data_IF_410761298420
#
_entry.id   IF_410761298420
#
_cell.length_a   1.000
_cell.length_b   1.000
_cell.length_c   1.000
_cell.angle_alpha   90.00
_cell.angle_beta   90.00
_cell.angle_gamma   90.00
#
_symmetry.space_group_name_H-M   'P 1'
#
loop_
_entity.id
_entity.type
_entity.pdbx_description
1 polymer ?
#
# COMPACT_ATOMS: atom_id res chain seq x y z
N UNK A 1 -3.11 15.27 4.37
CA UNK A 1 -4.39 14.65 4.83
C UNK A 1 -4.69 13.79 3.55
N UNK A 2 -5.09 12.83 4.08
CA UNK A 2 -6.24 12.04 3.20
C UNK A 2 -7.33 11.00 3.92
N UNK A 3 -8.22 10.52 3.26
CA UNK A 3 -9.05 9.60 4.30
C UNK A 3 -9.79 8.40 3.07
N UNK A 4 -9.67 7.13 3.10
CA UNK A 4 -9.95 5.83 2.51
C UNK A 4 -11.03 5.85 2.74
N UNK A 5 -11.75 4.92 1.81
CA UNK A 5 -13.34 4.63 2.65
C UNK A 5 -13.59 3.28 1.68
N UNK A 6 -13.14 1.87 2.54
CA UNK A 6 -13.66 0.71 1.58
C UNK A 6 -14.55 0.18 2.06
N UNK A 7 -15.33 -0.79 1.22
CA UNK A 7 -16.94 -0.94 1.70
C UNK A 7 -16.94 -2.51 1.00
N UNK A 8 -17.44 -3.90 2.13
CA UNK A 8 -17.17 -5.12 1.65
C UNK A 8 -18.86 -5.17 0.85
N UNK A 9 -18.77 -6.74 -0.26
CA UNK A 9 -19.72 -6.32 -1.27
C UNK A 9 -21.69 -6.56 -0.23
N UNK A 10 -20.91 -6.87 0.83
CA UNK A 10 -22.94 -7.70 1.84
C UNK A 10 -22.85 -5.96 2.67
N UNK A 11 -21.91 -4.66 2.68
CA UNK A 11 -22.47 -3.74 3.16
C UNK A 11 -22.77 -2.49 2.07
N UNK A 12 -23.03 -3.30 0.57
CA UNK A 12 -23.63 -2.15 -0.10
C UNK A 12 -25.15 -2.11 -0.70
N UNK A 13 -25.55 -1.46 -1.08
CA UNK A 13 -27.34 -1.79 -1.76
C UNK A 13 -26.94 -2.51 -2.85
N UNK A 14 -25.90 -3.10 -3.55
CA UNK A 14 -26.09 -3.72 -4.96
C UNK A 14 -25.24 -4.54 -5.06
N UNK A 15 -24.36 -4.99 -3.79
CA UNK A 15 -23.78 -6.44 -3.72
C UNK A 15 -22.44 -6.18 -4.41
N UNK A 16 -21.88 -4.50 -5.18
CA UNK A 16 -20.50 -4.17 -5.26
C UNK A 16 -19.74 -4.23 -4.07
N UNK A 17 -18.24 -4.10 -4.37
CA UNK A 17 -17.33 -3.72 -3.72
C UNK A 17 -17.35 -2.48 -3.59
N UNK A 18 -16.58 -1.26 -3.00
CA UNK A 18 -16.52 -0.10 -3.16
C UNK A 18 -15.28 0.79 -2.50
N UNK A 19 -14.58 1.59 -2.97
CA UNK A 19 -13.02 1.73 -2.70
C UNK A 19 -13.36 3.62 -3.08
N UNK A 20 -12.91 4.74 -1.93
CA UNK A 20 -13.39 5.56 -2.67
C UNK A 20 -12.01 6.42 -1.51
N UNK A 21 -11.28 7.56 -2.20
CA UNK A 21 -10.12 8.22 -1.47
C UNK A 21 -10.46 9.76 -1.46
N UNK A 22 -10.37 10.44 -0.61
CA UNK A 22 -10.06 12.22 -0.58
C UNK A 22 -8.38 12.47 -0.84
N UNK A 23 -8.03 12.92 -1.49
CA UNK A 23 -6.76 13.48 -1.72
C UNK A 23 -6.42 14.69 -0.75
N UNK A 24 -6.40 14.84 0.44
CA UNK A 24 -6.36 16.54 1.19
C UNK A 24 -4.85 17.07 0.62
N UNK A 25 -5.25 17.79 -0.11
CA UNK A 25 -4.04 18.48 -0.59
C UNK A 25 -4.24 20.27 -0.94
N UNK A 26 -3.25 21.20 -1.56
CA UNK A 26 -3.74 22.68 -1.62
C UNK A 26 -5.15 22.38 -2.54
N UNK A 27 -5.50 23.66 -2.32
CA UNK A 27 -7.06 23.59 -3.42
C UNK A 27 -7.07 24.07 -4.85
N UNK A 28 -5.53 24.27 -5.16
CA UNK A 28 -4.84 24.64 -6.67
C UNK A 28 -4.45 23.06 -7.00
N UNK A 29 -4.16 22.63 -6.16
CA UNK A 29 -4.01 21.33 -7.25
C UNK A 29 -4.58 20.23 -7.69
N UNK A 30 -5.32 20.70 -9.18
CA UNK A 30 -6.05 19.71 -9.53
C UNK A 30 -5.30 18.70 -10.34
N UNK A 31 -6.49 17.68 -10.24
CA UNK A 31 -5.66 16.12 -10.63
C UNK A 31 -6.79 15.97 -12.03
N UNK A 32 -5.97 15.15 -12.97
CA UNK A 32 -6.34 14.65 -14.00
C UNK A 32 -6.48 13.25 -14.65
N UNK A 33 -7.53 12.76 -15.32
CA UNK A 33 -7.43 11.12 -15.78
C UNK A 33 -6.63 11.07 -17.10
N UNK A 34 -5.47 10.26 -16.79
CA UNK A 34 -4.23 9.79 -17.61
C UNK A 34 -4.39 8.14 -17.86
N UNK A 35 -4.74 7.90 -19.22
CA UNK A 35 -4.91 6.48 -19.78
C UNK A 35 -2.94 6.43 -20.10
N UNK A 36 -3.37 5.14 -19.80
CA UNK A 36 -0.97 4.21 -20.06
C UNK A 36 -1.72 3.61 -21.08
N UNK A 37 -1.74 3.18 -22.25
CA UNK A 37 -1.78 2.21 -23.31
C UNK A 37 -1.12 1.57 -22.84
N UNK A 38 -1.74 -0.34 -23.07
CA UNK A 38 -1.19 -1.34 -23.35
C UNK A 38 -0.13 -1.63 -24.43
N UNK A 39 1.30 -1.71 -24.08
CA UNK A 39 2.24 -2.41 -24.54
C UNK A 39 3.11 -2.86 -23.99
N UNK A 40 4.08 -3.94 -25.14
CA UNK A 40 5.37 -4.71 -24.53
C UNK A 40 6.33 -3.70 -24.86
N UNK A 41 7.18 -4.32 -23.44
CA UNK A 41 8.72 -3.86 -23.05
C UNK A 41 9.50 -4.03 -23.33
N UNK A 42 11.36 -3.61 -23.92
CA UNK A 42 12.11 -4.58 -23.87
C UNK A 42 12.23 -5.20 -23.04
N UNK A 43 13.37 -6.56 -23.32
CA UNK A 43 13.84 -7.75 -22.26
C UNK A 43 14.68 -6.39 -21.19
N UNK A 44 14.46 -6.71 -19.81
CA UNK A 44 15.56 -5.72 -19.27
C UNK A 44 15.04 -4.54 -19.03
N UNK A 45 14.14 -3.99 -19.47
CA UNK A 45 13.39 -2.77 -19.05
C UNK A 45 13.19 -2.74 -17.80
N UNK A 46 13.27 -1.20 -17.19
CA UNK A 46 13.26 -0.76 -15.58
C UNK A 46 12.08 0.31 -16.03
N UNK A 47 11.22 0.30 -15.30
CA UNK A 47 10.30 1.52 -14.28
C UNK A 47 11.35 2.33 -13.27
N UNK A 48 11.58 3.32 -12.98
CA UNK A 48 12.06 4.26 -12.47
C UNK A 48 11.45 5.71 -11.74
N UNK A 49 11.46 6.06 -10.52
CA UNK A 49 10.64 6.98 -10.50
C UNK A 49 11.34 8.52 -11.21
N UNK A 50 10.08 9.16 -10.92
CA UNK A 50 10.07 10.20 -11.52
C UNK A 50 11.08 11.36 -11.17
N UNK A 51 11.93 11.88 -11.63
CA UNK A 51 13.03 12.75 -11.05
C UNK A 51 11.89 13.93 -10.81
N UNK A 52 12.00 14.44 -9.21
CA UNK A 52 11.28 15.73 -8.58
C UNK A 52 12.39 15.35 -7.30
N UNK A 53 12.39 16.60 -6.55
CA UNK A 53 13.05 16.69 -4.86
C UNK A 53 12.12 16.40 -4.10
N UNK A 54 13.32 15.16 -3.52
CA UNK A 54 12.69 14.39 -2.66
C UNK A 54 12.19 13.08 -3.21
N UNK A 55 12.55 12.28 -4.74
CA UNK A 55 12.17 11.32 -5.65
C UNK A 55 13.76 10.41 -4.47
N UNK A 56 13.14 9.17 -4.71
CA UNK A 56 14.15 8.64 -4.69
C UNK A 56 14.91 7.48 -5.69
N UNK A 57 15.88 6.70 -6.02
CA UNK A 57 16.49 6.12 -7.15
C UNK A 57 15.63 4.56 -6.93
N UNK A 58 14.46 4.65 -6.94
CA UNK A 58 13.68 3.27 -7.08
C UNK A 58 13.25 3.17 -8.41
N UNK A 59 14.06 1.81 -8.61
CA UNK A 59 13.61 0.83 -9.80
C UNK A 59 13.05 -0.35 -9.72
N UNK A 60 12.35 -0.76 -10.94
CA UNK A 60 11.80 -1.85 -10.79
C UNK A 60 11.64 -2.84 -12.05
N UNK A 61 11.68 -3.98 -11.99
CA UNK A 61 11.44 -4.34 -13.18
C UNK A 61 10.41 -4.22 -14.35
N UNK A 62 9.82 -4.03 -15.13
CA UNK A 62 8.87 -3.84 -16.08
C UNK A 62 8.27 -5.60 -16.26
N UNK A 63 6.90 -5.68 -16.57
CA UNK A 63 6.63 -7.05 -17.00
C UNK A 63 7.12 -6.93 -18.35
N UNK A 64 7.20 -8.28 -19.51
CA UNK A 64 6.84 -8.04 -20.52
C UNK A 64 5.91 -7.49 -21.63
N UNK A 65 4.75 -7.42 -21.03
CA UNK A 65 3.35 -6.49 -21.57
C UNK A 65 3.05 -6.08 -20.54
N UNK A 66 3.09 -4.42 -20.40
CA UNK A 66 2.29 -3.64 -19.75
C UNK A 66 1.00 -3.61 -20.25
N UNK A 67 -0.15 -4.02 -19.05
CA UNK A 67 -1.47 -3.99 -19.43
C UNK A 67 -2.07 -2.42 -19.54
N UNK A 68 -3.02 -2.18 -20.02
CA UNK A 68 -3.60 -0.80 -20.11
C UNK A 68 -3.76 -0.18 -19.13
N UNK A 69 -4.11 0.74 -18.04
CA UNK A 69 -4.30 1.54 -16.89
C UNK A 69 -4.74 2.75 -17.17
N UNK A 70 -5.38 3.27 -15.95
CA UNK A 70 -5.17 4.80 -15.55
C UNK A 70 -4.64 5.23 -14.63
N UNK A 71 -4.91 6.06 -14.38
CA UNK A 71 -4.13 7.01 -13.18
C UNK A 71 -4.66 8.28 -12.99
N UNK A 72 -4.66 8.99 -11.79
CA UNK A 72 -5.20 10.63 -11.78
C UNK A 72 -3.83 11.27 -11.02
N UNK A 73 -2.86 11.40 -11.42
CA UNK A 73 -1.72 12.49 -11.10
C UNK A 73 -2.37 13.88 -10.84
N UNK A 74 -1.45 14.60 -10.49
CA UNK A 74 -1.70 16.15 -10.61
C UNK A 74 -1.51 16.74 -12.06
N UNK A 75 -2.01 17.54 -12.15
CA UNK A 75 -2.30 17.54 -13.65
C UNK A 75 -0.85 18.71 -14.07
N UNK A 76 -0.19 19.36 -13.47
CA UNK A 76 0.65 20.09 -13.32
C UNK A 76 1.99 19.37 -13.35
N UNK A 77 2.38 18.46 -12.33
CA UNK A 77 3.60 18.40 -12.00
C UNK A 77 3.71 16.13 -12.40
N UNK A 78 2.68 15.84 -13.26
CA UNK A 78 1.95 14.36 -13.74
C UNK A 78 3.29 13.49 -12.41
N UNK A 79 2.93 13.65 -11.17
CA UNK A 79 3.01 13.32 -9.89
C UNK A 79 1.99 12.90 -9.24
N UNK A 80 2.16 12.04 -8.34
CA UNK A 80 1.05 11.05 -7.31
C UNK A 80 0.06 10.43 -8.26
N UNK A 81 0.64 9.67 -8.93
CA UNK A 81 -0.45 8.66 -9.97
C UNK A 81 -1.91 8.35 -9.16
N UNK A 82 -1.84 7.91 -7.68
CA UNK A 82 -2.56 8.19 -6.70
C UNK A 82 -3.61 6.97 -6.84
N UNK A 83 -4.26 6.82 -7.88
CA UNK A 83 -5.44 5.82 -8.01
C UNK A 83 -5.45 5.55 -9.49
N UNK A 84 -5.87 4.31 -10.04
CA UNK A 84 -6.49 3.73 -10.97
C UNK A 84 -6.48 2.54 -11.14
N UNK A 85 -7.53 1.96 -12.33
CA UNK A 85 -7.61 0.47 -12.79
C UNK A 85 -6.89 0.29 -13.98
N UNK A 86 -6.88 -1.04 -13.82
CA UNK A 86 -6.21 -1.71 -15.30
C UNK A 86 -7.10 -2.39 -16.11
N UNK A 87 -7.01 -2.98 -16.88
CA UNK A 87 -7.93 -3.54 -17.70
C UNK A 87 -8.85 -5.17 -17.53
N UNK A 88 -8.03 -5.87 -16.35
CA UNK A 88 -8.65 -6.29 -15.57
C UNK A 88 -9.51 -6.46 -14.59
N UNK A 89 -9.51 -4.88 -14.29
CA UNK A 89 -10.51 -4.39 -13.56
C UNK A 89 -10.09 -4.23 -11.91
N UNK A 90 -8.72 -4.27 -11.62
CA UNK A 90 -7.94 -4.28 -10.51
C UNK A 90 -7.84 -3.24 -10.63
N UNK A 91 -7.85 -2.74 -9.54
CA UNK A 91 -8.17 -1.00 -8.58
C UNK A 91 -7.01 -0.86 -7.73
N UNK A 92 -6.95 0.14 -7.43
CA UNK A 92 -5.87 0.33 -6.24
C UNK A 92 -6.26 1.92 -5.99
N UNK A 93 -6.33 2.60 -4.48
CA UNK A 93 -6.17 3.84 -3.76
C UNK A 93 -4.51 4.30 -4.14
N UNK A 94 -4.38 5.42 -3.96
CA UNK A 94 -3.47 6.35 -3.91
C UNK A 94 -3.57 5.86 -1.80
N UNK A 95 -2.33 6.28 -1.38
CA UNK A 95 -2.37 6.27 -0.23
C UNK A 95 -2.44 7.30 0.73
N UNK A 96 -2.51 7.01 2.24
CA UNK A 96 -2.54 7.26 2.97
C UNK A 96 -1.25 7.04 4.12
N UNK A 97 -0.18 8.15 4.66
CA UNK A 97 0.65 8.42 4.84
C UNK A 97 0.57 8.31 6.46
N UNK A 98 1.60 6.77 6.84
CA UNK A 98 0.85 6.00 8.31
C UNK A 98 2.21 6.39 8.51
N UNK A 99 2.43 6.48 9.70
CA UNK A 99 3.76 6.50 10.90
C UNK A 99 4.15 5.62 11.84
N UNK A 100 5.14 4.96 11.15
CA UNK A 100 5.55 4.23 12.52
C UNK A 100 6.04 4.68 13.21
N UNK A 101 6.61 4.28 14.28
CA UNK A 101 7.66 4.87 15.68
C UNK A 101 9.28 4.59 15.38
N UNK A 102 9.17 5.68 16.02
CA UNK A 102 10.52 5.85 15.99
C UNK A 102 11.52 4.58 16.66
N UNK A 103 11.15 4.06 17.46
CA UNK A 103 11.81 3.20 18.06
C UNK A 103 12.01 1.72 17.15
N UNK A 104 10.55 1.59 16.45
CA UNK A 104 10.68 0.41 15.12
C UNK A 104 12.08 1.02 14.07
N UNK A 105 11.50 1.74 13.66
CA UNK A 105 12.48 2.80 12.46
C UNK A 105 13.66 2.66 12.94
N UNK A 106 14.23 2.62 14.45
CA UNK A 106 16.02 2.32 15.05
C UNK A 106 16.53 0.79 14.26
N UNK A 107 15.21 -0.02 13.92
CA UNK A 107 15.76 -1.35 13.38
C UNK A 107 15.16 -1.42 12.08
N UNK A 108 14.75 -0.63 11.72
CA UNK A 108 14.60 -1.15 10.25
C UNK A 108 14.07 0.10 9.64
N UNK A 109 14.83 1.40 9.24
CA UNK A 109 14.50 2.79 8.63
C UNK A 109 14.00 2.62 7.79
N UNK A 110 12.99 3.75 6.84
CA UNK A 110 12.68 3.78 5.58
C UNK A 110 13.93 3.79 4.76
N UNK A 111 13.82 3.26 3.36
CA UNK A 111 14.82 3.29 2.94
C UNK A 111 14.65 4.45 1.71
N UNK A 112 15.07 5.54 2.16
CA UNK A 112 15.03 7.14 1.79
C UNK A 112 15.74 6.96 0.21
N UNK A 113 16.75 6.65 0.06
CA UNK A 113 17.67 6.60 -1.12
C UNK A 113 17.16 5.62 -1.94
N UNK A 114 16.64 4.37 -2.31
CA UNK A 114 16.12 3.27 -3.23
C UNK A 114 14.79 2.71 -2.76
N UNK A 115 14.00 3.07 -1.85
CA UNK A 115 12.91 2.59 -1.65
C UNK A 115 11.38 2.76 -2.11
N UNK A 116 10.23 2.35 -2.33
CA UNK A 116 9.19 2.62 -3.02
C UNK A 116 8.61 3.65 -2.74
N UNK A 117 8.40 4.65 -3.51
CA UNK A 117 6.83 5.89 -2.53
C UNK A 117 5.61 5.60 -2.86
N UNK A 118 4.83 6.46 -2.42
CA UNK A 118 3.49 6.44 -3.06
C UNK A 118 2.89 7.01 -4.62
N UNK A 119 4.56 7.37 -4.71
CA UNK A 119 4.02 7.71 -6.19
C UNK A 119 4.36 6.52 -7.33
N UNK A 120 4.77 5.87 -6.96
CA UNK A 120 5.40 4.57 -7.58
C UNK A 120 4.36 3.26 -8.06
N UNK A 121 3.58 3.40 -6.64
CA UNK A 121 2.68 1.92 -6.83
C UNK A 121 1.86 2.10 -8.28
N UNK A 122 1.26 2.58 -8.40
CA UNK A 122 0.34 2.91 -9.50
C UNK A 122 0.87 2.12 -10.87
N UNK A 123 2.48 2.85 -11.19
CA UNK A 123 2.98 2.52 -12.52
C UNK A 123 3.99 1.14 -11.94
N UNK A 124 4.32 0.66 -10.31
CA UNK A 124 4.45 -0.66 -10.65
C UNK A 124 3.34 -2.14 -10.42
N UNK A 125 2.19 -1.55 -10.05
CA UNK A 125 1.49 -2.57 -9.67
C UNK A 125 0.05 -2.84 -10.90
N UNK A 126 -0.55 -1.88 -11.46
CA UNK A 126 -1.40 -1.73 -12.52
C UNK A 126 -1.01 -2.11 -13.69
N UNK A 127 0.63 -2.00 -14.11
CA UNK A 127 0.38 -2.93 -15.44
C UNK A 127 0.69 -3.95 -15.47
N UNK A 128 0.91 -5.10 -14.62
CA UNK A 128 0.97 -6.52 -14.34
C UNK A 128 0.11 -7.57 -13.75
N UNK A 129 -0.95 -6.63 -12.65
CA UNK A 129 -1.49 -7.48 -11.22
C UNK A 129 -3.24 -8.17 -12.30
N UNK A 130 -2.99 -9.36 -11.90
CA UNK A 130 -4.86 -9.59 -12.44
C UNK A 130 -6.00 -9.70 -11.26
N UNK A 131 -5.66 -9.56 -10.35
CA UNK A 131 -6.63 -9.62 -8.86
C UNK A 131 -6.36 -9.09 -8.23
N UNK A 132 -6.85 -8.40 -6.88
CA UNK A 132 -6.59 -7.70 -6.13
C UNK A 132 -5.82 -8.19 -4.79
N UNK A 133 -6.06 -9.50 -4.82
CA UNK A 133 -5.15 -10.50 -4.36
C UNK A 133 -3.78 -10.57 -5.01
N UNK A 134 -3.53 -10.38 -5.65
CA UNK A 134 -1.81 -10.47 -6.29
C UNK A 134 -1.48 -9.19 -6.42
N UNK A 135 -2.15 -8.02 -6.55
CA UNK A 135 -1.80 -6.53 -6.39
C UNK A 135 -1.36 -6.80 -5.13
N UNK A 136 -1.69 -6.97 -4.20
CA UNK A 136 -1.52 -6.57 -2.57
C UNK A 136 -0.34 -7.23 -2.40
N UNK A 137 -0.14 -8.64 -2.63
CA UNK A 137 1.56 -9.79 -2.57
C UNK A 137 2.22 -9.28 -3.32
N UNK A 138 1.82 -8.40 -4.21
CA UNK A 138 3.12 -8.10 -5.42
C UNK A 138 3.50 -6.71 -4.44
N UNK A 139 2.92 -5.55 -4.49
CA UNK A 139 3.38 -4.79 -3.25
C UNK A 139 3.97 -5.32 -2.50
N UNK A 140 3.38 -6.01 -1.30
CA UNK A 140 4.18 -6.55 -0.38
C UNK A 140 5.64 -6.69 -0.69
N UNK A 141 5.61 -7.99 -1.90
CA UNK A 141 7.30 -8.48 -2.51
C UNK A 141 8.10 -7.13 -2.55
N UNK A 142 7.44 -6.23 -3.36
CA UNK A 142 8.18 -5.00 -3.61
C UNK A 142 8.72 -4.64 -2.12
N UNK A 143 7.80 -4.50 -1.40
CA UNK A 143 8.16 -3.49 -0.29
C UNK A 143 9.57 -4.39 0.77
N UNK A 144 9.28 -5.98 0.66
CA UNK A 144 10.12 -6.57 1.38
C UNK A 144 11.53 -7.01 0.24
N UNK A 145 11.61 -6.59 -0.97
CA UNK A 145 12.79 -6.56 -1.69
C UNK A 145 13.38 -5.41 -1.83
N UNK A 146 12.71 -4.12 -1.96
CA UNK A 146 13.95 -2.52 -2.15
C UNK A 146 13.09 -1.96 -0.98
N UNK A 147 12.56 -2.32 -0.06
CA UNK A 147 12.12 -1.32 0.88
C UNK A 147 11.13 -0.49 0.58
N UNK A 148 10.03 0.08 1.71
CA UNK A 148 9.56 1.21 1.87
C UNK A 148 10.48 2.44 1.88
N UNK A 149 10.22 3.69 1.52
CA UNK A 149 10.31 4.72 1.78
C UNK A 149 10.12 5.98 2.63
N UNK A 150 8.65 5.26 3.16
CA UNK A 150 7.72 6.38 3.63
C UNK A 150 6.80 4.93 4.33
N UNK A 151 6.14 5.82 5.34
CA UNK A 151 4.87 4.77 5.68
C UNK A 151 3.57 5.26 5.05
N UNK A 152 2.80 4.09 4.19
CA UNK A 152 2.20 3.95 3.70
C UNK A 152 0.96 2.92 3.87
N UNK A 153 -0.83 3.26 3.85
CA UNK A 153 -1.96 2.73 3.74
C UNK A 153 -2.36 2.11 1.80
N UNK A 154 -2.36 0.92 1.60
CA UNK A 154 -3.22 0.82 0.32
C UNK A 154 -4.33 0.05 -0.03
N UNK A 155 -5.27 0.22 -0.89
CA UNK A 155 -6.53 -0.53 -0.60
C UNK A 155 -6.37 -0.94 -2.28
N UNK A 156 -6.36 -2.03 -2.50
CA UNK A 156 -6.83 -3.12 -3.70
C UNK A 156 -8.55 -3.73 -4.57
N UNK A 157 -8.87 -3.75 -5.05
CA UNK A 157 -10.49 -4.00 -5.58
C UNK A 157 -9.84 -4.71 -6.70
N UNK A 158 -11.12 -5.71 -7.06
CA UNK A 158 -11.34 -6.42 -7.87
C UNK A 158 -12.99 -6.81 -7.76
N UNK A 159 -13.39 -7.11 -8.97
CA UNK A 159 -14.66 -7.76 -9.06
C UNK A 159 -15.28 -8.75 -7.67
N UNK A 160 -14.68 -9.57 -7.14
CA UNK A 160 -14.12 -10.19 -6.25
C UNK A 160 -13.58 -10.26 -4.63
N UNK A 161 -13.10 -9.24 -4.63
CA UNK A 161 -11.84 -9.37 -3.98
C UNK A 161 -11.55 -7.75 -3.50
N UNK A 162 -11.53 -7.43 -1.90
CA UNK A 162 -11.25 -6.03 -1.76
C UNK A 162 -9.99 -6.36 -0.34
N UNK A 163 -9.05 -5.92 -0.05
CA UNK A 163 -7.91 -6.12 0.35
C UNK A 163 -7.24 -4.46 0.84
N UNK A 164 -6.92 -4.40 2.09
CA UNK A 164 -5.94 -3.54 2.53
C UNK A 164 -4.82 -3.74 2.79
N UNK A 165 -3.66 -2.90 3.01
CA UNK A 165 -2.17 -3.21 3.18
C UNK A 165 -1.84 -2.17 4.12
N UNK A 166 -1.30 -2.07 5.21
CA UNK A 166 -0.26 -1.18 5.84
C UNK A 166 1.06 -1.54 5.92
N UNK A 167 2.43 -0.84 5.64
CA UNK A 167 3.59 -0.81 6.04
C UNK A 167 3.86 -0.52 7.82
N UNK A 168 4.83 -0.95 8.54
CA UNK A 168 5.33 -1.01 9.76
C UNK A 168 6.16 -0.04 9.76
N UNK A 169 7.59 -0.92 8.82
CA UNK A 169 8.66 -0.48 8.37
C UNK A 169 9.11 -0.42 7.33
N UNK A 170 10.42 -0.30 6.75
CA UNK A 170 10.77 -0.46 5.45
C UNK A 170 10.61 -1.36 4.80
N UNK A 171 10.59 -2.51 5.48
CA UNK A 171 10.55 -3.93 4.70
C UNK A 171 9.34 -4.67 5.29
N UNK A 172 8.63 -4.27 6.68
CA UNK A 172 7.72 -4.86 7.12
C UNK A 172 6.01 -4.37 6.97
N UNK A 173 5.35 -5.45 6.65
CA UNK A 173 3.82 -5.06 6.26
C UNK A 173 2.48 -6.16 6.74
N UNK A 174 1.71 -5.48 6.53
CA UNK A 174 0.40 -6.59 6.81
C UNK A 174 -1.09 -6.42 5.92
N UNK A 175 -1.13 -6.91 5.63
CA UNK A 175 -2.50 -6.90 4.93
C UNK A 175 -3.80 -7.61 5.06
N UNK A 176 -4.83 -6.98 5.09
CA UNK A 176 -6.36 -7.69 5.51
C UNK A 176 -7.32 -7.67 4.34
N UNK A 177 -8.04 -8.68 4.19
CA UNK A 177 -8.96 -8.76 3.15
C UNK A 177 -9.98 -8.13 4.28
N UNK A 178 -10.91 -7.45 3.25
CA UNK A 178 -11.74 -6.98 3.91
C UNK A 178 -13.47 -7.61 3.97
N UNK A 179 -13.67 -7.58 5.01
CA UNK A 179 -14.87 -8.50 5.55
C UNK A 179 -16.03 -7.97 4.51
N UNK A 180 -16.56 -9.04 4.35
CA UNK A 180 -18.17 -8.57 3.08
C UNK A 180 -18.81 -7.84 3.83
N UNK A 181 -19.66 -7.95 5.03
CA UNK A 181 -20.46 -6.92 5.89
C UNK A 181 -20.15 -5.87 6.35
N UNK A 182 -18.89 -5.53 6.04
CA UNK A 182 -18.10 -4.39 7.03
C UNK A 182 -17.76 -3.47 6.07
N UNK A 183 -17.24 -1.89 6.52
CA UNK A 183 -16.90 -1.28 5.77
C UNK A 183 -15.45 -0.48 6.98
N UNK A 184 -14.46 -0.31 6.43
CA UNK A 184 -13.53 0.25 6.94
C UNK A 184 -13.31 2.05 6.59
N UNK A 185 -12.65 2.33 7.35
CA UNK A 185 -12.50 4.11 7.11
C UNK A 185 -11.18 4.28 7.91
N UNK A 186 -10.11 4.81 6.75
CA UNK A 186 -8.69 5.43 7.26
C UNK A 186 -8.41 6.85 7.23
N UNK A 187 -8.05 7.34 8.13
CA UNK A 187 -7.21 8.61 7.88
C UNK A 187 -5.42 8.30 7.51
N UNK A 188 -4.55 9.34 7.81
CA UNK A 188 -3.50 8.73 8.00
C UNK A 188 -2.83 8.11 9.41
N UNK A 189 -3.44 7.02 9.43
CA UNK A 189 -3.40 6.22 10.55
C UNK A 189 -3.20 5.00 10.71
N UNK A 190 -2.47 4.15 11.24
CA UNK A 190 -2.30 2.40 10.83
C UNK A 190 -3.40 2.47 11.50
N UNK A 191 -4.41 1.17 11.40
CA UNK A 191 -5.40 0.78 11.69
C UNK A 191 -5.66 -0.72 12.04
N UNK A 192 -5.26 -1.26 11.34
CA UNK A 192 -4.41 -2.89 11.06
C UNK A 192 -3.80 -3.39 12.12
N UNK A 193 -4.01 -4.46 12.98
CA UNK A 193 -3.86 -4.89 14.41
C UNK A 193 -3.32 -6.41 13.97
N UNK A 194 -4.16 -7.07 14.20
CA UNK A 194 -4.28 -8.59 14.04
C UNK A 194 -3.51 -9.09 13.40
N UNK A 195 -2.89 -9.84 12.91
CA UNK A 195 -1.82 -10.46 12.01
C UNK A 195 -1.60 -12.12 12.54
N UNK A 196 -2.49 -13.56 11.61
CA UNK A 196 -2.14 -14.48 11.88
C UNK A 196 -2.05 -15.11 10.60
N UNK A 197 -0.82 -15.46 10.42
CA UNK A 197 -0.08 -16.23 9.24
C UNK A 197 -0.60 -17.66 9.08
N UNK A 198 -1.70 -17.92 9.65
CA UNK A 198 -2.34 -19.12 9.13
C UNK A 198 -3.58 -18.34 8.26
N UNK A 199 -3.91 -17.36 8.81
CA UNK A 199 -5.36 -17.33 7.90
C UNK A 199 -5.28 -16.32 6.42
N UNK A 200 -5.98 -17.41 5.38
CA UNK A 200 -6.51 -16.90 4.35
C UNK A 200 -6.91 -15.63 3.67
N UNK A 201 -7.15 -15.19 5.00
CA UNK A 201 -7.63 -13.05 4.23
C UNK A 201 -7.03 -12.30 5.39
N UNK A 202 -5.48 -12.28 5.64
CA UNK A 202 -4.68 -11.79 5.99
C UNK A 202 -2.84 -12.33 5.20
N UNK A 203 -2.58 -11.29 5.10
CA UNK A 203 -1.08 -11.34 4.59
C UNK A 203 0.07 -10.21 5.29
N UNK A 204 1.33 -11.20 4.84
CA UNK A 204 2.29 -10.16 5.66
C UNK A 204 3.87 -10.38 5.38
N UNK A 205 4.52 -9.49 5.49
CA UNK A 205 5.82 -9.55 5.38
C UNK A 205 6.35 -11.25 6.33
N UNK A 206 7.36 -12.08 5.93
CA UNK A 206 7.26 -13.08 6.29
C UNK A 206 8.31 -13.61 7.56
N UNK A 207 9.08 -12.04 7.58
CA UNK A 207 9.46 -11.98 8.63
C UNK A 207 8.69 -10.96 10.09
N UNK A 208 7.70 -10.05 9.61
CA UNK A 208 7.29 -9.33 10.63
C UNK A 208 7.08 -9.48 12.05
N UNK A 209 6.45 -11.23 12.61
CA UNK A 209 6.12 -11.41 13.87
C UNK A 209 8.02 -11.89 14.07
N UNK A 210 9.02 -12.66 13.83
CA UNK A 210 10.16 -13.07 14.24
C UNK A 210 10.81 -11.83 14.40
N UNK A 211 10.45 -10.67 13.73
CA UNK A 211 11.31 -9.56 13.33
C UNK A 211 11.02 -8.59 15.02
N UNK A 212 9.55 -8.71 15.04
CA UNK A 212 8.83 -8.08 16.44
C UNK A 212 9.45 -8.83 17.74
N UNK A 213 9.94 -10.06 17.64
CA UNK A 213 10.32 -10.78 18.91
C UNK A 213 11.66 -10.57 18.71
N UNK A 214 12.49 -10.31 17.85
CA UNK A 214 14.05 -10.66 17.89
C UNK A 214 14.18 -8.75 18.28
N UNK A 215 13.65 -8.00 17.82
CA UNK A 215 13.84 -6.37 18.04
C UNK A 215 13.25 -6.18 19.57
N UNK A 216 12.64 -7.08 20.10
CA UNK A 216 11.94 -6.69 21.44
C UNK A 216 10.78 -5.60 21.27
N UNK A 217 9.84 -5.56 19.62
CA UNK A 217 9.33 -4.95 20.19
C UNK A 217 7.98 -5.90 20.55
N UNK A 218 7.44 -7.33 20.35
CA UNK A 218 6.82 -7.80 20.87
C UNK A 218 7.52 -9.56 21.96
N UNK A 219 7.01 -9.81 22.83
CA UNK A 219 7.01 -11.17 23.71
C UNK A 219 6.14 -11.61 23.62
N UNK A 220 6.04 -12.86 23.10
CA UNK A 220 4.80 -13.75 22.69
C UNK A 220 4.48 -14.17 24.29
N UNK A 221 5.48 -14.64 25.37
CA UNK A 221 4.65 -14.94 27.04
C UNK A 221 3.85 -14.05 27.47
N UNK A 222 4.28 -12.41 27.37
CA UNK A 222 3.82 -11.33 28.26
C UNK A 222 2.77 -10.86 27.36
N UNK A 223 2.34 -10.59 26.24
CA UNK A 223 2.04 -9.12 25.32
C UNK A 223 0.76 -9.99 24.59
N UNK A 224 0.59 -11.70 24.77
CA UNK A 224 -0.70 -12.23 24.34
C UNK A 224 -0.50 -12.42 22.49
N UNK A 225 -1.62 -11.76 22.44
CA UNK A 225 -1.49 -11.74 20.96
C UNK A 225 -0.94 -10.91 20.07
N UNK A 226 -0.03 -10.88 18.99
CA UNK A 226 0.54 -10.15 17.76
C UNK A 226 -0.29 -8.99 17.79
N UNK A 227 0.10 -7.96 17.96
CA UNK A 227 -0.52 -7.14 17.67
C UNK A 227 0.35 -5.79 16.97
N UNK A 228 0.27 -5.49 15.77
CA UNK A 228 0.89 -4.77 14.44
C UNK A 228 1.22 -3.38 14.66
N UNK A 229 0.44 -2.88 15.61
CA UNK A 229 -0.12 -1.07 15.97
C UNK A 229 1.21 -1.17 17.45
N UNK A 230 0.95 -2.28 17.85
CA UNK A 230 2.25 -1.87 19.06
C UNK A 230 3.86 -1.90 19.06
N UNK A 231 3.65 -2.65 17.58
CA UNK A 231 5.45 -2.50 17.04
C UNK A 231 5.38 -1.16 15.97
N UNK A 232 4.40 -0.69 15.69
CA UNK A 232 4.50 0.41 14.94
C UNK A 232 4.56 1.82 15.71
N UNK A 233 3.70 1.36 16.73
CA UNK A 233 2.96 3.28 16.93
C UNK A 233 2.93 2.83 19.27
N UNK A 234 4.28 2.82 19.62
CA UNK A 234 4.00 4.09 20.82
C UNK A 234 3.98 5.26 20.88
N UNK A 235 3.27 5.57 20.09
CA UNK A 235 3.01 7.19 20.08
C UNK A 235 1.25 7.25 20.37
N UNK A 236 0.78 6.53 21.74
CA UNK A 236 0.11 7.41 22.41
C UNK A 236 0.37 8.58 23.29
N UNK A 237 0.45 9.52 22.48
CA UNK A 237 0.68 10.31 24.07
C UNK A 237 -0.52 10.44 24.38
N UNK A 238 -0.21 9.76 25.96
CA UNK A 238 -1.41 9.82 27.43
C UNK A 238 -1.83 11.06 27.08
N UNK A 239 -2.66 11.42 26.47
CA UNK A 239 -3.51 13.02 27.05
C UNK A 239 -4.54 12.23 28.25
#
# INVERSE_FOLDING_TARGET
MCTSIIVGEKATADGSFMMARSADSNALKAQHFVIHEAHDNAEGAMYRTQDYKGATDFEWPLPAHSMRYTTVPNWQTQLHGAVGFNEEGVGLTGTESIFASDHALSFDPYNKATGITEDDICEVILPRCKTAREACAYLGHVIETAGAAEGFGVAFIDAKDLWYLETGTAHQWIAHRTPADKYFCSGNQGRLREFDPARDDMMGSSTVISFAIEKGLYNPETDGEFDFEIGRASCRERV
#
